data_IF_945040792634
#
_entry.id   IF_945040792634
#
_cell.length_a   1.000
_cell.length_b   1.000
_cell.length_c   1.000
_cell.angle_alpha   90.00
_cell.angle_beta   90.00
_cell.angle_gamma   90.00
#
_symmetry.space_group_name_H-M   'P 1'
#
loop_
_entity.id
_entity.type
_entity.pdbx_description
1 polymer ?
#
# COMPACT_ATOMS: atom_id res chain seq x y z
N UNK A 1 3.17 16.78 -9.31
CA UNK A 1 4.02 15.61 -10.51
C UNK A 1 4.32 14.68 -9.97
N UNK A 2 4.77 13.56 -10.73
CA UNK A 2 5.20 12.30 -10.17
C UNK A 2 6.36 12.20 -9.65
N UNK A 3 7.30 11.66 -8.62
CA UNK A 3 8.17 11.70 -8.14
C UNK A 3 8.91 11.38 -8.87
N UNK A 4 10.19 11.77 -9.30
CA UNK A 4 11.63 11.57 -10.53
C UNK A 4 11.46 10.26 -11.04
N UNK A 5 11.25 9.22 -9.51
CA UNK A 5 12.24 7.57 -10.06
C UNK A 5 10.63 6.69 -10.34
N UNK A 6 9.02 7.39 -9.97
CA UNK A 6 8.30 6.89 -10.35
C UNK A 6 7.70 6.41 -11.51
N UNK A 7 7.09 5.40 -11.60
CA UNK A 7 7.07 4.49 -13.14
C UNK A 7 5.41 3.77 -13.39
N UNK A 8 4.97 3.60 -14.36
CA UNK A 8 3.91 2.56 -14.19
C UNK A 8 4.23 1.46 -14.29
N UNK A 9 3.83 0.54 -13.71
CA UNK A 9 3.47 -1.01 -13.30
C UNK A 9 2.02 -1.30 -14.53
N UNK A 10 2.37 -2.27 -15.07
CA UNK A 10 1.40 -2.87 -15.85
C UNK A 10 0.55 -3.72 -14.92
N UNK A 11 -0.82 -3.43 -15.07
CA UNK A 11 -2.03 -3.90 -14.26
C UNK A 11 -1.70 -5.64 -13.72
N UNK A 12 -1.12 -6.12 -15.10
CA UNK A 12 -0.72 -7.78 -15.55
C UNK A 12 0.04 -8.16 -14.38
N UNK A 13 1.09 -6.78 -13.59
CA UNK A 13 2.26 -7.12 -12.41
C UNK A 13 1.72 -6.65 -11.45
N UNK A 14 0.80 -5.88 -11.50
CA UNK A 14 0.36 -5.26 -10.07
C UNK A 14 0.51 -5.83 -8.58
N UNK A 15 0.01 -6.84 -8.99
CA UNK A 15 -0.01 -8.10 -7.41
C UNK A 15 1.66 -8.24 -7.19
N UNK A 16 2.20 -8.20 -8.09
CA UNK A 16 3.77 -8.59 -7.47
C UNK A 16 3.94 -7.23 -6.44
N UNK A 17 3.62 -6.52 -6.41
CA UNK A 17 4.09 -5.43 -5.63
C UNK A 17 3.44 -5.39 -4.03
N UNK A 18 2.85 -6.83 -3.96
CA UNK A 18 2.64 -7.09 -2.18
C UNK A 18 2.86 -8.35 -2.25
N UNK A 19 3.08 -8.99 -3.11
CA UNK A 19 3.56 -10.57 -2.55
C UNK A 19 4.36 -10.75 -1.81
N UNK A 20 5.17 -9.95 -1.68
CA UNK A 20 6.26 -10.35 -0.57
C UNK A 20 5.73 -10.17 1.16
N UNK A 21 4.27 -9.31 1.06
CA UNK A 21 3.41 -9.20 2.30
C UNK A 21 4.25 -8.09 2.90
N UNK A 22 4.28 -6.58 2.35
CA UNK A 22 4.74 -6.04 3.06
C UNK A 22 3.63 -5.07 4.16
N UNK A 23 3.84 -4.51 5.02
CA UNK A 23 3.18 -3.79 5.45
C UNK A 23 2.71 -2.59 4.37
N UNK A 24 1.77 -1.98 4.05
CA UNK A 24 0.95 -0.82 3.73
C UNK A 24 0.76 0.37 4.23
N UNK A 25 0.47 1.37 3.81
CA UNK A 25 0.38 2.78 4.19
C UNK A 25 -1.65 2.43 2.85
N UNK A 26 -2.37 2.93 3.87
CA UNK A 26 -3.96 3.42 2.91
C UNK A 26 -4.29 4.74 3.01
N UNK A 27 -4.38 5.16 2.15
CA UNK A 27 -4.71 6.72 1.94
C UNK A 27 -6.37 6.29 1.44
N UNK A 28 -7.28 7.73 1.77
CA UNK A 28 -8.58 7.81 1.27
C UNK A 28 -8.69 9.19 1.41
N UNK A 29 -9.72 9.89 0.33
CA UNK A 29 -10.27 11.43 0.83
C UNK A 29 -11.38 11.24 -0.20
N UNK A 30 -12.22 12.24 0.07
CA UNK A 30 -14.00 12.34 0.41
C UNK A 30 -14.23 13.57 0.97
N UNK A 31 -15.02 14.34 0.08
CA UNK A 31 -15.52 15.71 0.60
C UNK A 31 -14.52 16.82 1.02
N UNK A 32 -13.03 16.72 0.39
CA UNK A 32 -12.20 18.03 0.58
C UNK A 32 -11.20 17.36 2.06
N UNK A 33 -11.69 16.22 2.76
CA UNK A 33 -10.86 15.52 3.61
C UNK A 33 -9.87 14.35 3.46
N UNK A 34 -9.43 14.29 4.15
CA UNK A 34 -7.91 13.01 3.48
C UNK A 34 -7.35 12.59 4.87
N UNK A 35 -7.35 11.45 4.92
CA UNK A 35 -6.20 10.74 5.76
C UNK A 35 -5.47 9.51 4.79
N UNK A 36 -4.21 9.40 6.28
CA UNK A 36 -3.25 7.79 6.11
C UNK A 36 -3.47 7.21 7.32
N UNK A 37 -2.98 6.04 6.80
CA UNK A 37 -3.17 4.65 8.17
C UNK A 37 -1.80 4.06 7.69
N UNK A 38 -1.41 3.15 8.44
CA UNK A 38 -0.97 1.64 8.30
C UNK A 38 -1.89 0.44 8.37
N UNK A 39 -1.19 -0.03 7.45
CA UNK A 39 -1.82 -1.48 7.33
C UNK A 39 -1.42 -2.80 7.26
N UNK A 40 -1.06 -3.27 8.10
CA UNK A 40 -0.34 -4.55 8.03
C UNK A 40 -0.81 -5.76 7.38
N UNK A 41 -2.26 -5.93 7.40
CA UNK A 41 -2.98 -6.99 7.13
C UNK A 41 -3.88 -6.42 5.37
N UNK A 42 -2.45 -6.85 4.22
CA UNK A 42 -3.37 -6.01 3.29
C UNK A 42 -2.76 -7.15 2.27
N UNK A 43 -3.27 -7.73 1.56
CA UNK A 43 -2.14 -8.91 0.58
C UNK A 43 -2.85 -8.69 -0.84
N UNK A 44 -2.82 -9.07 -1.96
CA UNK A 44 -3.29 -9.66 -3.33
C UNK A 44 -4.20 -11.05 -3.34
N UNK A 45 -5.11 -10.63 -3.94
CA UNK A 45 -6.18 -11.42 -4.02
C UNK A 45 -6.53 -12.29 -5.85
N UNK A 46 -6.04 -11.42 -6.69
CA UNK A 46 -6.10 -11.90 -8.07
C UNK A 46 -5.41 -11.66 -8.80
N UNK A 47 -5.12 -11.99 -10.22
CA UNK A 47 -3.77 -11.06 -10.90
C UNK A 47 -4.31 -10.84 -12.02
N UNK A 48 -5.99 -10.92 -12.96
CA UNK A 48 -6.54 -10.18 -13.92
C UNK A 48 -7.68 -10.28 -14.09
N UNK A 49 -8.17 -8.87 -13.49
CA UNK A 49 -7.94 -7.92 -13.14
C UNK A 49 -7.60 -8.25 -11.63
N UNK A 50 -6.36 -7.24 -11.47
CA UNK A 50 -5.51 -7.61 -10.31
C UNK A 50 -6.34 -7.30 -9.11
N UNK A 51 -6.98 -7.21 -8.07
CA UNK A 51 -7.37 -7.64 -7.00
C UNK A 51 -6.92 -7.28 -5.59
N UNK A 52 -6.77 -6.30 -4.69
CA UNK A 52 -6.23 -6.62 -3.34
C UNK A 52 -7.61 -6.67 -2.10
N UNK A 53 -6.86 -7.49 -0.79
CA UNK A 53 -7.70 -7.66 0.20
C UNK A 53 -6.88 -6.46 0.92
N UNK A 54 -7.54 -5.90 2.02
CA UNK A 54 -7.11 -4.66 3.57
C UNK A 54 -7.97 -4.82 4.46
N UNK A 55 -7.85 -5.08 5.86
CA UNK A 55 -8.54 -4.97 6.68
C UNK A 55 -8.48 -3.86 7.57
N UNK A 56 -9.71 -3.43 7.63
CA UNK A 56 -9.69 -1.69 8.16
C UNK A 56 -10.85 -1.19 9.37
N UNK A 57 -10.22 -1.53 10.37
CA UNK A 57 -10.72 -1.69 11.59
C UNK A 57 -12.09 -0.41 11.73
N UNK A 58 -13.34 -0.37 12.26
CA UNK A 58 -14.44 0.10 12.50
C UNK A 58 -14.28 1.55 13.16
N UNK A 59 -13.31 1.84 13.82
CA UNK A 59 -12.36 2.94 14.89
C UNK A 59 -11.77 3.77 13.82
N UNK A 60 -11.13 3.18 12.24
CA UNK A 60 -10.75 4.14 11.69
C UNK A 60 -11.22 5.11 10.68
N UNK A 61 -10.59 6.39 10.81
CA UNK A 61 -10.96 7.46 9.66
C UNK A 61 -11.35 6.80 8.43
N UNK A 62 -10.19 6.05 8.26
CA UNK A 62 -9.54 5.63 6.62
C UNK A 62 -10.49 5.24 6.26
N UNK A 63 -11.31 4.20 6.79
CA UNK A 63 -12.18 3.40 6.71
C UNK A 63 -13.73 4.31 5.89
N UNK A 64 -14.26 5.07 7.33
CA UNK A 64 -14.87 5.90 6.89
C UNK A 64 -15.05 7.28 5.58
N UNK A 65 -13.87 7.50 5.49
CA UNK A 65 -13.82 7.88 4.19
C UNK A 65 -13.77 7.47 2.41
N UNK A 66 -13.31 6.43 3.14
CA UNK A 66 -12.88 5.17 1.74
C UNK A 66 -14.32 4.17 1.24
N UNK A 67 -15.58 4.28 2.31
CA UNK A 67 -16.78 3.66 1.98
C UNK A 67 -17.59 4.77 1.65
N UNK A 68 -17.36 5.94 1.60
CA UNK A 68 -17.82 7.42 0.76
C UNK A 68 -17.24 7.08 -0.18
N UNK A 69 -16.15 7.10 -0.22
CA UNK A 69 -15.00 7.76 -1.60
C UNK A 69 -15.78 6.34 -2.97
N UNK A 70 -15.37 5.28 -2.16
CA UNK A 70 -15.87 4.30 -3.05
C UNK A 70 -14.55 3.63 -3.80
N UNK A 71 -13.35 4.87 -3.38
CA UNK A 71 -11.42 4.62 -3.99
C UNK A 71 -10.92 4.74 -2.71
N UNK A 72 -9.12 4.65 -2.87
CA UNK A 72 -8.66 4.29 -2.09
C UNK A 72 -7.11 4.28 -2.81
N UNK A 73 -6.05 4.13 -1.98
CA UNK A 73 -4.55 3.90 -2.44
C UNK A 73 -4.24 2.95 -1.70
N UNK A 74 -3.23 2.15 -1.93
CA UNK A 74 -2.57 1.31 -1.28
C UNK A 74 -1.07 1.93 -1.28
N UNK A 75 -0.27 1.79 -0.84
CA UNK A 75 1.39 2.30 -0.62
C UNK A 75 2.31 1.42 -0.11
N UNK A 76 3.00 0.87 -0.70
CA UNK A 76 4.33 0.37 0.32
C UNK A 76 5.68 0.96 0.35
N UNK A 77 5.51 1.40 2.24
CA UNK A 77 6.47 2.14 2.38
C UNK A 77 8.00 1.77 2.48
N UNK A 78 9.00 2.45 2.43
CA UNK A 78 10.18 1.48 2.97
C UNK A 78 10.79 1.72 4.20
N UNK A 79 11.88 1.21 4.58
CA UNK A 79 12.82 1.64 5.91
C UNK A 79 12.80 2.74 6.22
N UNK A 80 13.27 3.84 5.29
CA UNK A 80 13.49 5.19 5.88
C UNK A 80 12.43 5.93 6.11
N UNK A 81 10.64 5.26 6.27
CA UNK A 81 9.96 5.69 6.44
C UNK A 81 8.82 5.15 8.14
N UNK A 82 10.04 3.95 8.68
CA UNK A 82 9.68 3.46 9.68
C UNK A 82 9.13 4.76 10.52
N UNK A 83 9.44 5.35 11.09
CA UNK A 83 8.63 6.46 11.67
C UNK A 83 7.53 6.78 11.37
N UNK A 84 7.58 7.02 9.92
CA UNK A 84 5.93 7.65 9.60
C UNK A 84 5.22 6.72 9.82
N UNK A 85 5.01 5.79 9.13
CA UNK A 85 4.61 4.13 9.33
C UNK A 85 3.81 4.49 10.83
N UNK A 86 4.77 3.78 11.87
CA UNK A 86 4.36 3.92 13.22
C UNK A 86 3.89 5.21 13.56
N UNK A 87 3.59 6.64 13.55
CA UNK A 87 3.27 7.44 13.46
C UNK A 87 1.88 7.58 12.91
N UNK A 88 1.76 7.31 11.81
CA UNK A 88 0.46 7.27 10.81
C UNK A 88 -0.65 6.05 11.30
N UNK A 89 0.11 5.00 12.06
CA UNK A 89 -0.45 3.69 12.26
C UNK A 89 -1.18 3.87 13.88
N UNK A 90 -0.74 5.07 14.76
CA UNK A 90 -0.87 5.35 15.90
C UNK A 90 -1.82 6.20 16.60
N UNK A 91 -1.92 6.90 15.18
CA UNK A 91 -2.92 8.48 15.49
C UNK A 91 -3.51 8.16 14.94
N UNK A 92 -5.63 9.16 15.08
CA UNK A 92 -6.24 9.05 14.21
C UNK A 92 -6.28 9.98 13.57
N UNK A 93 -6.89 10.16 12.49
CA UNK A 93 -6.85 11.24 11.27
C UNK A 93 -8.67 11.92 11.81
N UNK A 94 -9.65 11.50 12.66
CA UNK A 94 -10.73 12.00 12.88
C UNK A 94 -10.52 14.01 13.41
N UNK A 95 -9.64 14.06 14.38
CA UNK A 95 -9.64 15.42 14.68
C UNK A 95 -8.14 15.40 14.02
N UNK A 96 -7.40 15.48 13.41
CA UNK A 96 -6.09 15.53 13.01
C UNK A 96 -5.75 15.34 11.39
N UNK A 97 -5.51 16.66 10.35
CA UNK A 97 -5.03 16.42 9.27
C UNK A 97 -3.62 16.01 9.46
N UNK A 98 -3.44 14.45 9.15
CA UNK A 98 -1.53 13.93 9.37
C UNK A 98 -1.12 14.72 8.10
N UNK A 99 -1.55 14.76 7.12
CA UNK A 99 -0.69 15.63 6.17
C UNK A 99 -0.12 16.48 6.04
N UNK A 100 -0.96 17.64 7.12
CA UNK A 100 -0.50 18.73 7.24
C UNK A 100 0.64 19.11 8.67
N UNK A 101 -0.57 17.84 9.69
CA UNK A 101 0.57 18.17 11.01
C UNK A 101 1.96 17.34 10.69
N UNK A 102 2.59 16.36 9.94
CA UNK A 102 3.30 15.81 9.46
C UNK A 102 4.34 16.09 8.59
N UNK A 103 3.73 16.90 7.85
CA UNK A 103 4.37 17.92 6.44
C UNK A 103 4.33 16.75 5.42
N UNK A 104 3.44 16.24 5.10
CA UNK A 104 3.50 14.45 4.55
C UNK A 104 3.31 15.47 2.82
N UNK A 105 4.46 15.02 2.32
CA UNK A 105 4.07 15.12 0.52
C UNK A 105 3.65 14.34 -0.14
N UNK A 106 2.98 15.48 -0.90
CA UNK A 106 1.82 14.11 -2.01
C UNK A 106 1.75 14.17 -3.30
N UNK A 107 2.10 13.81 -4.28
CA UNK A 107 1.36 13.61 -5.55
C UNK A 107 -0.15 13.11 -5.80
N UNK A 108 -0.52 13.39 -7.03
CA UNK A 108 -2.03 12.70 -7.68
C UNK A 108 -1.90 11.57 -7.92
N UNK A 109 -2.38 11.00 -8.41
CA UNK A 109 -2.72 9.71 -8.96
C UNK A 109 -4.32 10.61 -9.89
N UNK A 110 -4.14 9.36 -11.38
CA UNK A 110 -5.07 9.58 -12.28
C UNK A 110 -6.81 9.16 -12.07
N UNK A 111 -6.78 8.51 -11.21
CA UNK A 111 -7.82 7.53 -10.84
C UNK A 111 -8.44 7.69 -9.43
N UNK A 112 -7.91 8.20 -8.78
CA UNK A 112 -8.46 8.35 -7.60
C UNK A 112 -8.32 10.04 -6.67
N UNK A 113 -9.11 10.28 -5.64
CA UNK A 113 -8.72 12.21 -4.98
C UNK A 113 -7.84 11.35 -4.04
N UNK A 114 -7.37 10.48 -3.55
CA UNK A 114 -6.87 10.10 -2.27
C UNK A 114 -5.65 10.28 -2.61
N UNK A 115 -4.73 11.45 -1.81
CA UNK A 115 -3.37 11.09 -2.25
C UNK A 115 -2.65 10.18 -2.25
N UNK A 116 -1.40 10.33 -2.98
CA UNK A 116 -0.03 9.24 -3.24
C UNK A 116 0.97 9.82 -2.45
N UNK A 117 1.70 9.40 -1.55
CA UNK A 117 2.12 9.35 -0.35
C UNK A 117 3.51 9.68 -1.40
N UNK A 118 4.60 11.13 -1.66
CA UNK A 118 6.07 10.48 -1.84
C UNK A 118 7.01 9.65 -0.63
N UNK A 119 7.89 9.36 -1.18
CA UNK A 119 8.83 8.36 -0.75
C UNK A 119 8.64 7.16 -0.62
N UNK A 120 7.08 6.60 -0.54
CA UNK A 120 6.89 5.60 -0.64
C UNK A 120 7.69 4.81 -2.03
N UNK A 121 7.45 2.92 -1.79
CA UNK A 121 7.99 2.63 -3.50
C UNK A 121 7.11 1.58 -3.89
N UNK A 122 5.98 1.79 -3.94
CA UNK A 122 5.01 1.60 -4.73
C UNK A 122 4.00 2.28 -4.43
N UNK A 123 3.08 2.15 -5.60
CA UNK A 123 1.15 2.79 -5.05
C UNK A 123 0.67 2.01 -6.37
N UNK A 124 -0.92 1.49 -5.48
CA UNK A 124 -1.86 0.99 -5.95
C UNK A 124 -3.48 2.20 -6.18
N UNK A 125 -4.04 2.36 -7.18
CA UNK A 125 -4.95 3.17 -6.95
C UNK A 125 -6.09 2.30 -7.57
N UNK A 126 -6.63 2.25 -6.07
CA UNK A 126 -7.96 1.20 -6.22
C UNK A 126 -9.44 1.56 -5.81
N UNK A 127 -10.28 0.67 -6.90
CA UNK A 127 -11.58 0.88 -6.60
C UNK A 127 -12.64 0.17 -5.81
N UNK A 128 -13.07 0.19 -5.02
CA UNK A 128 -13.93 -0.63 -3.47
C UNK A 128 -14.99 -1.04 -4.38
N UNK A 129 -14.59 -2.73 -4.01
CA UNK A 129 -15.66 -3.90 -4.14
C UNK A 129 -16.30 -4.23 -3.20
N UNK A 130 -17.77 -3.80 -3.39
CA UNK A 130 -19.11 -3.37 -2.55
C UNK A 130 -19.30 -4.96 -2.08
N UNK A 131 -18.71 -5.17 -0.61
CA UNK A 131 -18.64 -6.74 -0.50
C UNK A 131 -19.20 -6.26 1.06
N UNK A 132 -20.59 -5.73 1.52
CA UNK A 132 -21.06 -5.24 3.19
C UNK A 132 -21.16 -6.26 3.90
N UNK A 133 -21.38 -7.55 3.46
CA UNK A 133 -21.47 -8.79 4.62
C UNK A 133 -19.68 -8.73 5.06
N UNK A 134 -18.55 -9.15 4.52
CA UNK A 134 -17.72 -9.37 4.81
C UNK A 134 -17.02 -7.84 5.74
N UNK A 135 -17.25 -6.89 5.06
CA UNK A 135 -17.05 -5.37 5.54
C UNK A 135 -17.66 -5.23 7.16
N UNK A 136 -18.74 -5.50 6.54
CA UNK A 136 -19.40 -5.50 8.91
C UNK A 136 -19.19 -7.09 9.64
N UNK A 137 -18.81 -7.85 9.36
CA UNK A 137 -18.23 -8.85 10.02
C UNK A 137 -16.94 -9.41 10.15
N UNK A 138 -15.91 -8.89 9.15
CA UNK A 138 -14.94 -9.10 9.07
C UNK A 138 -13.57 -8.20 8.98
N UNK A 139 -13.94 -6.68 8.58
CA UNK A 139 -13.56 -5.67 8.37
C UNK A 139 -12.95 -5.47 7.31
N UNK A 140 -13.11 -6.32 6.39
CA UNK A 140 -12.22 -6.66 5.13
C UNK A 140 -13.13 -5.98 4.03
N UNK A 141 -12.20 -5.50 3.07
CA UNK A 141 -12.10 -4.80 2.16
C UNK A 141 -11.58 -5.39 1.07
N UNK A 142 -12.58 -5.29 -0.35
CA UNK A 142 -11.90 -5.78 -1.33
C UNK A 142 -11.61 -4.37 -2.34
N UNK A 143 -10.49 -4.41 -3.14
CA UNK A 143 -10.32 -3.53 -4.11
C UNK A 143 -9.44 -3.87 -5.49
N UNK A 144 -10.77 -3.52 -6.76
CA UNK A 144 -9.63 -3.59 -7.78
C UNK A 144 -8.68 -2.80 -7.90
N UNK A 145 -7.32 -3.00 -8.37
CA UNK A 145 -6.26 -2.00 -8.90
C UNK A 145 -6.34 -1.87 -10.13
N UNK A 146 -6.64 -0.29 -9.79
CA UNK A 146 -7.19 0.28 -11.06
C UNK A 146 -5.79 1.28 -12.20
N UNK A 147 -4.75 1.79 -10.84
CA UNK A 147 -3.38 1.83 -11.53
C UNK A 147 -2.75 1.41 -10.81
N UNK A 148 -1.73 1.19 -11.28
CA UNK A 148 -0.37 0.61 -10.10
C UNK A 148 1.07 1.57 -10.57
N UNK A 149 1.69 2.14 -9.80
CA UNK A 149 3.20 2.75 -9.85
C UNK A 149 4.00 1.94 -8.79
N UNK A 150 5.87 2.08 -9.25
CA UNK A 150 6.75 1.92 -8.53
C UNK A 150 7.91 2.79 -8.36
N UNK A 151 8.63 2.68 -7.95
CA UNK A 151 10.13 3.43 -7.77
C UNK A 151 10.94 2.33 -8.65
N UNK A 152 11.14 3.07 -9.92
CA UNK A 152 11.81 2.08 -10.57
C UNK A 152 13.72 1.37 -10.04
N UNK A 153 14.06 2.38 -9.22
CA UNK A 153 15.40 2.11 -8.66
C UNK A 153 15.04 0.60 -8.22
N UNK A 154 14.01 0.19 -7.18
CA UNK A 154 13.59 -0.94 -6.46
C UNK A 154 12.98 -1.67 -7.47
N UNK A 155 12.29 -1.23 -8.41
CA UNK A 155 10.88 -2.35 -9.02
C UNK A 155 10.96 -1.95 -10.29
N UNK A 156 11.60 -2.90 -11.04
CA UNK A 156 11.38 -2.60 -12.71
C UNK A 156 11.79 -3.69 -13.18
N UNK A 157 10.56 -3.89 -14.78
CA UNK A 157 10.27 -5.13 -15.51
C UNK A 157 9.16 -6.26 -14.63
N UNK A 158 8.89 -5.67 -13.52
CA UNK A 158 8.23 -6.26 -12.74
C UNK A 158 8.51 -7.55 -11.32
N UNK A 159 9.80 -6.69 -11.14
CA UNK A 159 10.57 -7.75 -10.59
C UNK A 159 11.32 -6.76 -9.57
N UNK A 160 11.24 -7.17 -7.69
CA UNK A 160 12.21 -6.19 -7.16
C UNK A 160 13.46 -6.40 -6.92
N UNK A 161 14.20 -5.51 -7.06
CA UNK A 161 15.69 -5.40 -6.67
C UNK A 161 16.09 -4.17 -6.12
N UNK A 162 16.69 -4.83 -4.23
CA UNK A 162 17.23 -3.81 -3.49
C UNK A 162 18.78 -3.50 -3.23
N UNK A 163 19.21 -4.33 -3.91
CA UNK A 163 20.73 -4.51 -4.04
C UNK A 163 21.36 -2.50 -4.28
N UNK A 164 22.09 -2.32 -2.99
CA UNK A 164 22.72 -0.86 -2.92
C UNK A 164 21.36 0.44 -2.43
N UNK A 165 20.17 -0.40 -2.21
CA UNK A 165 19.09 0.39 -1.74
C UNK A 165 18.66 0.24 -0.46
N UNK A 166 19.34 -0.38 0.65
CA UNK A 166 18.77 -0.78 2.00
C UNK A 166 17.66 0.28 1.96
N UNK A 167 17.86 1.52 2.09
CA UNK A 167 16.72 2.49 2.53
C UNK A 167 15.47 2.12 1.96
N UNK A 168 15.47 1.86 0.86
CA UNK A 168 14.45 1.43 0.31
C UNK A 168 13.38 0.02 0.22
N UNK A 169 14.16 -0.76 0.96
CA UNK A 169 13.78 -2.28 1.40
C UNK A 169 12.34 -1.75 2.02
N UNK A 170 11.09 -2.74 1.70
CA UNK A 170 9.47 -2.48 2.46
C UNK A 170 9.99 -2.80 3.45
N UNK A 171 8.69 -2.63 4.55
CA UNK A 171 8.75 -2.87 5.77
C UNK A 171 7.57 -3.94 5.97
N UNK A 172 8.10 -4.69 7.02
CA UNK A 172 7.31 -5.76 7.60
C UNK A 172 6.86 -5.75 8.71
N UNK A 173 5.88 -5.40 9.71
CA UNK A 173 4.97 -5.65 10.87
C UNK A 173 5.55 -6.55 11.41
N UNK A 174 5.89 -6.31 13.06
CA UNK A 174 5.71 -7.83 13.93
C UNK A 174 4.94 -7.29 15.05
N UNK A 175 5.01 -5.85 15.65
CA UNK A 175 4.93 -5.97 16.72
C UNK A 175 5.11 -4.51 17.23
N UNK A 176 4.18 -3.51 18.05
CA UNK A 176 4.35 -1.80 18.22
C UNK A 176 4.76 -1.60 17.42
N UNK A 177 6.07 -1.09 17.49
CA UNK A 177 6.99 0.04 16.61
C UNK A 177 7.83 -1.21 16.30
N UNK A 178 7.87 -2.09 16.02
CA UNK A 178 8.79 -2.77 15.57
C UNK A 178 8.58 -3.87 14.07
N UNK A 179 9.53 -3.37 13.02
CA UNK A 179 9.37 -3.99 11.78
C UNK A 179 10.42 -4.75 11.47
N UNK A 180 10.81 -5.60 10.63
CA UNK A 180 11.79 -6.52 9.78
C UNK A 180 11.50 -5.43 8.39
N UNK A 181 12.72 -5.02 7.98
CA UNK A 181 12.58 -5.01 6.10
C UNK A 181 13.05 -6.60 5.17
N UNK A 182 12.27 -6.30 4.17
CA UNK A 182 12.22 -7.10 2.90
C UNK A 182 14.18 -7.81 3.31
N UNK A 183 14.13 -9.18 3.24
CA UNK A 183 15.59 -10.13 3.27
C UNK A 183 16.34 -9.89 1.85
N UNK A 184 17.50 -11.36 2.19
CA UNK A 184 18.10 -10.99 0.94
C UNK A 184 17.18 -11.96 -0.05
N UNK A 185 17.19 -11.91 -1.96
CA UNK A 185 16.76 -13.02 -2.41
C UNK A 185 17.92 -14.16 -2.74
N UNK A 186 16.40 -15.26 -2.92
CA UNK A 186 17.19 -16.61 -3.19
C UNK A 186 16.04 -17.14 -4.01
N UNK A 187 16.78 -17.74 -5.15
CA UNK A 187 16.24 -18.30 -6.32
C UNK A 187 15.52 -19.77 -5.80
N UNK A 188 14.84 -20.33 -6.01
CA UNK A 188 14.24 -21.35 -5.98
C UNK A 188 14.14 -22.44 -7.04
N UNK A 189 15.10 -23.36 -7.31
CA UNK A 189 14.83 -23.77 -8.61
C UNK A 189 13.85 -25.55 -8.19
N UNK A 190 13.37 -25.56 -9.65
CA UNK A 190 11.99 -26.00 -10.03
C UNK A 190 12.76 -27.81 -9.44
N UNK A 191 11.97 -28.67 -8.74
CA UNK A 191 12.72 -30.13 -8.32
C UNK A 191 12.26 -31.04 -9.71
N UNK A 192 13.58 -31.98 -9.85
CA UNK A 192 12.81 -33.06 -10.55
C UNK A 192 12.27 -34.31 -10.14
N UNK A 193 11.68 -34.81 -10.69
CA UNK A 193 10.48 -35.60 -9.66
C UNK A 193 11.76 -36.86 -9.49
N UNK A 194 11.47 -37.42 -8.55
CA UNK A 194 12.61 -38.69 -8.21
C UNK A 194 11.11 -39.92 -9.36
N UNK A 195 12.37 -40.49 -10.04
CA UNK A 195 11.30 -42.02 -11.06
C UNK A 195 10.97 -43.19 -10.19
#
# INVERSE_FOLDING_TARGET
MSPDHCRAVPLSKAYRLLNHGPTVLVSAAHDGQRNIMAAAWAMPLDFEPPKVAVVLDKATWTRQLLERAGTFVLQVPCAAQADLVQTVGTTSGAELDKFAAYGLRTFNGEHTEAPLLEGCVAWLECRLLPEPHIQQTYDLFLGEVVAAYADERVFSEGHWHFEGFDQLRTLHHVAGGHFLTIGQPIDGQQLTPAG
#
